data_IF_673261164601
#
_entry.id   IF_673261164601
#
_cell.length_a   1.000
_cell.length_b   1.000
_cell.length_c   1.000
_cell.angle_alpha   90.00
_cell.angle_beta   90.00
_cell.angle_gamma   90.00
#
_symmetry.space_group_name_H-M   'P 1'
#
loop_
_entity.id
_entity.type
_entity.pdbx_description
1 polymer ?
#
# COMPACT_ATOMS: atom_id res chain seq x y z
N UNK A 1 -13.58 -9.78 1.84
CA UNK A 1 -14.19 -11.67 1.45
C UNK A 1 -13.72 -11.88 -0.44
N UNK A 2 -13.83 -10.48 -0.98
CA UNK A 2 -12.69 -11.10 -2.83
C UNK A 2 -11.47 -11.29 -2.79
N UNK A 3 -10.50 -10.46 -2.17
CA UNK A 3 -9.35 -11.18 -2.20
C UNK A 3 -8.89 -12.91 -2.13
N UNK A 4 -10.01 -13.05 -0.40
CA UNK A 4 -9.66 -14.49 -0.23
C UNK A 4 -9.93 -15.11 -1.02
N UNK A 5 -11.55 -15.20 -1.45
CA UNK A 5 -11.97 -16.38 -2.83
C UNK A 5 -10.76 -16.41 -4.17
N UNK A 6 -10.31 -15.15 -4.22
CA UNK A 6 -9.69 -15.07 -5.66
C UNK A 6 -8.22 -15.84 -5.55
N UNK A 7 -7.81 -15.66 -3.86
CA UNK A 7 -6.30 -16.55 -3.52
C UNK A 7 -6.53 -18.01 -3.32
N UNK A 8 -7.80 -18.23 -2.94
CA UNK A 8 -7.66 -19.56 -2.59
C UNK A 8 -8.29 -20.10 -4.27
N UNK A 9 -8.77 -19.53 -5.38
CA UNK A 9 -8.81 -19.94 -6.73
C UNK A 9 -7.68 -19.72 -7.75
N UNK A 10 -6.47 -19.26 -7.42
CA UNK A 10 -5.55 -18.80 -8.26
C UNK A 10 -4.23 -18.67 -7.14
N UNK A 11 -3.73 -19.95 -6.25
CA UNK A 11 -2.52 -19.99 -5.63
C UNK A 11 -1.61 -20.31 -5.94
N UNK A 12 -1.58 -20.99 -7.16
CA UNK A 12 -0.42 -21.12 -8.55
C UNK A 12 0.55 -20.37 -8.94
N UNK A 13 -0.68 -19.09 -8.55
CA UNK A 13 -0.09 -17.72 -9.29
C UNK A 13 0.52 -16.82 -8.50
N UNK A 14 0.68 -17.00 -7.03
CA UNK A 14 0.82 -16.16 -6.07
C UNK A 14 1.85 -17.52 -4.99
N UNK A 15 3.25 -17.07 -5.30
CA UNK A 15 3.99 -17.98 -4.66
C UNK A 15 4.00 -17.71 -2.70
N UNK A 16 4.11 -18.82 -1.95
CA UNK A 16 4.45 -18.14 -0.81
C UNK A 16 3.71 -17.64 0.04
N UNK A 17 2.08 -17.92 0.13
CA UNK A 17 1.64 -16.96 1.21
C UNK A 17 1.59 -17.80 2.26
N UNK A 18 1.36 -17.22 3.41
CA UNK A 18 1.32 -17.68 4.74
C UNK A 18 -0.34 -18.43 5.14
N UNK A 19 -0.39 -19.40 5.77
CA UNK A 19 -2.20 -19.81 5.85
C UNK A 19 -2.87 -18.44 6.24
N UNK A 20 -2.23 -17.53 7.04
CA UNK A 20 -3.11 -16.76 7.31
C UNK A 20 -2.26 -14.96 6.63
N UNK A 21 -2.65 -15.26 5.55
CA UNK A 21 -2.44 -13.75 5.16
C UNK A 21 -3.13 -12.73 5.02
N UNK A 22 -4.60 -12.82 5.56
CA UNK A 22 -5.57 -11.71 5.96
C UNK A 22 -6.23 -12.03 7.62
N UNK A 23 -5.34 -11.08 8.27
CA UNK A 23 -5.75 -10.90 9.61
C UNK A 23 -6.90 -10.07 10.01
N UNK A 24 -7.38 -9.73 10.98
CA UNK A 24 -8.31 -9.06 11.89
C UNK A 24 -6.88 -8.05 12.26
N UNK A 25 -7.16 -6.68 12.30
CA UNK A 25 -6.11 -5.60 12.85
C UNK A 25 -7.04 -4.33 13.43
N UNK A 26 -6.41 -4.01 14.05
CA UNK A 26 -6.30 -2.43 15.14
C UNK A 26 -5.33 -1.21 14.59
N UNK A 27 -5.74 -0.31 14.09
CA UNK A 27 -5.44 0.82 13.51
C UNK A 27 -6.36 1.93 13.88
N UNK A 28 -5.20 3.23 14.26
CA UNK A 28 -6.38 4.71 14.72
C UNK A 28 -7.38 4.89 15.79
N UNK A 29 -7.83 3.75 16.40
CA UNK A 29 -9.11 3.04 17.00
C UNK A 29 -9.91 2.31 16.25
N UNK A 30 -9.61 1.71 14.84
CA UNK A 30 -10.80 1.78 13.87
C UNK A 30 -9.77 -0.43 13.90
N UNK A 31 -11.25 -1.37 14.07
CA UNK A 31 -11.63 -2.50 14.01
C UNK A 31 -11.17 -2.55 12.36
N UNK A 32 -10.40 -3.74 11.74
CA UNK A 32 -10.67 -4.39 10.39
C UNK A 32 -9.72 -5.48 9.66
N UNK A 33 -10.24 -5.74 8.58
CA UNK A 33 -9.35 -7.12 8.08
C UNK A 33 -8.06 -6.04 7.09
N UNK A 34 -6.33 -6.38 7.49
CA UNK A 34 -5.46 -6.11 6.59
C UNK A 34 -4.69 -7.56 6.27
N UNK A 35 -3.99 -6.65 5.58
CA UNK A 35 -2.75 -7.99 4.65
C UNK A 35 -1.81 -8.24 6.17
N UNK A 36 -1.25 -9.66 6.19
CA UNK A 36 -0.48 -10.00 7.19
C UNK A 36 0.96 -9.50 6.57
N UNK A 37 1.91 -9.76 7.76
CA UNK A 37 3.22 -9.22 7.34
C UNK A 37 3.83 -10.82 7.68
N UNK A 38 5.39 -10.74 7.17
CA UNK A 38 6.02 -11.54 7.24
C UNK A 38 7.49 -11.32 7.73
N UNK A 39 8.02 -11.70 8.54
CA UNK A 39 9.87 -11.14 8.93
C UNK A 39 10.26 -11.16 7.60
N UNK A 40 11.10 -10.22 7.20
CA UNK A 40 12.15 -9.29 6.32
C UNK A 40 13.12 -8.50 6.62
N UNK A 41 14.30 -9.23 6.53
CA UNK A 41 15.65 -7.68 6.24
C UNK A 41 15.64 -7.15 5.16
N UNK A 42 15.55 -5.88 5.74
CA UNK A 42 15.85 -5.08 4.81
C UNK A 42 17.24 -4.08 4.52
N UNK A 43 17.72 -4.12 3.83
CA UNK A 43 19.10 -3.34 3.89
C UNK A 43 19.15 -2.00 4.08
N UNK A 44 19.29 -1.48 4.65
CA UNK A 44 19.86 0.54 4.89
C UNK A 44 17.63 0.91 4.68
N UNK A 45 16.71 0.34 5.65
CA UNK A 45 16.33 1.09 6.43
C UNK A 45 16.13 2.22 7.24
N UNK A 46 14.89 2.95 7.71
CA UNK A 46 14.51 3.98 8.86
C UNK A 46 14.55 2.66 9.80
N UNK A 47 15.80 3.23 11.20
CA UNK A 47 15.30 2.46 12.36
C UNK A 47 13.86 1.83 13.13
N UNK A 48 12.91 2.67 12.85
CA UNK A 48 11.60 2.45 13.33
C UNK A 48 10.93 1.85 12.38
N UNK A 49 11.60 1.59 11.07
CA UNK A 49 10.34 0.25 9.83
C UNK A 49 10.69 -0.51 11.12
N UNK A 50 9.73 -1.87 10.92
CA UNK A 50 9.72 -3.21 11.28
C UNK A 50 10.45 -3.61 10.19
N UNK A 51 11.24 -5.13 10.59
CA UNK A 51 12.03 -6.09 9.74
C UNK A 51 10.56 -7.03 9.36
N UNK A 52 9.78 -6.58 8.70
CA UNK A 52 8.78 -7.15 8.21
C UNK A 52 8.18 -6.46 6.58
N UNK A 53 7.69 -7.73 5.88
CA UNK A 53 6.99 -7.11 4.27
C UNK A 53 5.50 -7.84 4.56
N UNK A 54 4.92 -7.28 3.72
CA UNK A 54 3.54 -7.50 3.20
C UNK A 54 4.00 -9.30 2.68
N UNK A 55 2.91 -10.09 3.24
CA UNK A 55 2.85 -11.48 2.41
C UNK A 55 2.36 -11.29 1.37
N UNK A 56 1.30 -10.27 0.42
CA UNK A 56 1.48 -10.61 -0.77
C UNK A 56 2.89 -9.90 -1.31
N UNK A 57 3.92 -9.95 -1.07
CA UNK A 57 5.11 -9.38 -2.07
C UNK A 57 6.06 -10.55 -2.27
N UNK A 58 6.07 -10.51 -3.36
CA UNK A 58 6.73 -11.13 -4.49
C UNK A 58 8.38 -11.56 -3.91
N UNK A 59 9.46 -12.56 -4.44
CA UNK A 59 11.16 -12.46 -4.30
C UNK A 59 11.40 -10.83 -5.01
N UNK A 60 10.64 -10.75 -5.84
CA UNK A 60 11.17 -9.50 -7.03
C UNK A 60 10.69 -8.20 -6.48
N UNK A 61 10.35 -8.47 -5.32
CA UNK A 61 9.67 -7.09 -4.37
C UNK A 61 8.28 -6.69 -4.94
N UNK A 62 7.90 -7.12 -5.87
CA UNK A 62 6.44 -6.93 -6.19
C UNK A 62 5.68 -6.91 -5.90
N UNK A 63 4.04 -6.53 -5.52
CA UNK A 63 3.11 -7.20 -5.31
C UNK A 63 2.24 -8.33 -5.68
N UNK A 64 1.79 -9.45 -5.92
CA UNK A 64 1.32 -10.45 -6.08
C UNK A 64 -0.04 -10.51 -6.24
N UNK A 65 -0.75 -9.47 -5.65
CA UNK A 65 -2.06 -9.13 -6.16
C UNK A 65 -2.33 -7.97 -7.07
N UNK A 66 -1.45 -7.14 -7.43
CA UNK A 66 -1.15 -6.89 -8.90
C UNK A 66 -0.70 -7.66 -9.76
N UNK A 67 0.46 -8.71 -9.92
CA UNK A 67 0.98 -9.61 -10.88
C UNK A 67 -0.87 -10.34 -11.16
N UNK A 68 -1.41 -11.12 -10.39
CA UNK A 68 -2.45 -11.67 -10.77
C UNK A 68 -3.63 -11.20 -10.95
N UNK A 69 -3.86 -9.72 -10.99
CA UNK A 69 -5.16 -9.07 -11.83
C UNK A 69 -4.56 -8.40 -13.22
N UNK A 70 -2.92 -8.46 -13.57
CA UNK A 70 -2.58 -7.81 -14.81
C UNK A 70 -2.86 -9.71 -15.19
N UNK A 71 -2.36 -10.82 -14.84
CA UNK A 71 -1.95 -12.17 -15.47
C UNK A 71 -3.82 -12.61 -15.92
N UNK A 72 -4.39 -11.95 -15.05
CA UNK A 72 -5.93 -12.14 -15.33
C UNK A 72 -6.48 -11.14 -16.34
N UNK A 73 -6.29 -10.43 -16.86
CA UNK A 73 -5.78 -9.20 -18.00
C UNK A 73 -7.31 -8.12 -17.36
N UNK A 74 -6.90 -7.85 -15.90
CA UNK A 74 -7.37 -7.02 -15.14
C UNK A 74 -6.42 -6.08 -14.75
N UNK A 75 -7.25 -4.48 -14.77
CA UNK A 75 -6.55 -3.74 -14.04
C UNK A 75 -5.39 -4.09 -12.94
N UNK A 76 -4.52 -3.56 -13.10
CA UNK A 76 -3.17 -3.54 -12.33
C UNK A 76 -3.59 -3.73 -11.02
N UNK A 77 -4.98 -2.97 -10.51
CA UNK A 77 -4.99 -2.95 -8.87
C UNK A 77 -6.13 -3.14 -8.03
N UNK A 78 -6.66 -4.03 -9.55
CA UNK A 78 -8.27 -4.91 -9.51
C UNK A 78 -8.42 -5.46 -7.90
N UNK A 79 -7.17 -5.91 -7.62
CA UNK A 79 -7.18 -6.58 -6.65
C UNK A 79 -6.20 -5.90 -5.48
N UNK A 80 -5.92 -5.21 -5.29
CA UNK A 80 -4.81 -4.54 -4.80
C UNK A 80 -5.59 -3.74 -3.18
N UNK A 81 -5.44 -3.75 -2.35
CA UNK A 81 -6.41 -2.61 -1.26
C UNK A 81 -5.92 -1.29 -1.81
N UNK A 82 -6.61 -0.61 -1.09
CA UNK A 82 -6.88 0.97 -2.12
C UNK A 82 -5.44 1.60 -1.16
N UNK A 83 -5.34 1.40 0.17
CA UNK A 83 -4.22 2.18 0.79
C UNK A 83 -3.03 1.89 0.14
N UNK A 84 -2.45 0.39 -0.47
CA UNK A 84 -1.44 0.15 -1.46
C UNK A 84 -1.11 0.64 -2.25
N UNK A 85 -2.54 0.88 -2.93
CA UNK A 85 -2.55 1.55 -4.36
C UNK A 85 -2.60 3.04 -4.66
N UNK A 86 -3.19 3.33 -3.49
CA UNK A 86 -3.27 4.47 -3.29
C UNK A 86 -2.12 5.61 -3.00
N UNK A 87 -1.02 5.26 -1.87
CA UNK A 87 -0.24 5.15 -1.77
C UNK A 87 0.73 5.82 -2.56
N UNK A 88 1.35 7.42 -2.67
CA UNK A 88 1.72 8.38 -0.96
C UNK A 88 0.33 8.97 -0.69
N UNK A 89 -0.82 9.07 -1.84
CA UNK A 89 -1.85 9.78 -1.78
C UNK A 89 -2.63 9.35 -0.75
N UNK A 90 -3.57 10.32 0.31
CA UNK A 90 -4.93 9.53 1.14
C UNK A 90 -5.68 9.73 0.70
N UNK A 91 -6.86 9.53 1.37
CA UNK A 91 -8.66 9.95 0.91
C UNK A 91 -9.14 9.98 2.34
N UNK A 92 -10.04 10.55 2.02
CA UNK A 92 -10.91 11.27 3.38
C UNK A 92 -12.16 11.86 3.07
N UNK A 93 -13.64 10.93 3.15
CA UNK A 93 -15.00 11.39 2.77
C UNK A 93 -15.01 11.67 1.50
N UNK A 94 -14.15 10.42 0.71
CA UNK A 94 -14.52 10.44 -0.97
C UNK A 94 -13.60 11.68 -1.53
N UNK A 95 -12.48 12.33 -0.80
CA UNK A 95 -12.10 13.22 -1.31
C UNK A 95 -10.49 12.67 -1.49
N UNK A 96 -9.30 12.78 -2.28
CA UNK A 96 -7.81 12.65 -2.51
C UNK A 96 -7.31 13.60 -1.66
N UNK A 97 -6.59 13.22 -0.77
CA UNK A 97 -5.53 13.95 -0.04
C UNK A 97 -4.39 14.16 -0.28
N UNK A 98 -3.35 14.92 -0.64
CA UNK A 98 -2.21 15.17 -1.52
C UNK A 98 -1.57 14.03 -0.50
N UNK A 99 -0.03 13.86 -0.94
CA UNK A 99 0.93 13.62 -0.54
C UNK A 99 1.29 14.55 0.65
N UNK A 100 1.72 14.13 1.97
CA UNK A 100 2.66 14.38 2.66
C UNK A 100 3.84 15.76 2.43
N UNK A 101 4.24 16.56 2.75
CA UNK A 101 5.27 17.40 2.36
C UNK A 101 6.26 17.07 3.52
N UNK A 102 5.99 17.23 4.42
CA UNK A 102 7.02 16.76 5.91
C UNK A 102 6.44 15.85 6.48
N UNK A 103 7.26 15.47 7.02
CA UNK A 103 7.12 14.43 8.41
C UNK A 103 5.84 14.59 9.70
N UNK A 104 5.83 15.74 9.94
CA UNK A 104 4.42 16.01 10.76
C UNK A 104 3.21 16.29 9.73
N UNK A 105 3.50 16.08 8.54
CA UNK A 105 1.85 16.19 7.85
C UNK A 105 1.59 14.86 7.61
N UNK A 106 2.46 13.91 7.61
CA UNK A 106 2.27 12.35 7.51
C UNK A 106 1.28 11.54 8.61
N UNK A 107 0.08 11.12 8.27
CA UNK A 107 -1.24 11.07 8.60
C UNK A 107 -0.33 9.83 9.84
N UNK A 108 0.64 8.94 9.53
CA UNK A 108 1.08 7.63 10.58
C UNK A 108 2.12 8.29 10.84
N UNK A 109 2.01 9.46 11.45
CA UNK A 109 3.12 9.41 12.61
C UNK A 109 2.33 9.54 13.73
N UNK A 110 3.03 8.85 14.60
CA UNK A 110 2.91 8.33 16.38
C UNK A 110 4.16 9.56 17.03
N UNK A 111 4.06 10.65 16.75
CA UNK A 111 5.10 11.79 17.65
C UNK A 111 6.73 11.02 17.37
N UNK A 112 7.32 11.10 18.67
CA UNK A 112 8.73 11.04 18.52
C UNK A 112 8.66 9.38 18.04
N UNK A 113 7.85 8.52 18.49
CA UNK A 113 8.41 6.63 18.33
C UNK A 113 8.15 6.41 17.39
N UNK A 114 7.46 7.01 16.39
CA UNK A 114 6.93 6.58 15.25
C UNK A 114 6.96 8.04 14.27
N UNK A 115 8.04 8.27 13.35
CA UNK A 115 8.14 9.85 12.90
C UNK A 115 7.47 9.84 11.81
N UNK A 116 6.79 8.85 11.14
CA UNK A 116 5.97 8.81 9.98
C UNK A 116 6.66 7.66 8.97
N UNK A 117 5.78 7.22 7.68
CA UNK A 117 5.91 6.38 7.11
C UNK A 117 6.22 7.44 5.53
N UNK A 118 5.62 7.93 5.24
CA UNK A 118 5.60 8.17 3.83
C UNK A 118 6.55 8.75 3.23
N UNK A 119 7.41 9.87 4.24
CA UNK A 119 8.35 10.75 3.89
C UNK A 119 9.91 10.07 3.93
N UNK A 120 9.81 8.56 4.38
CA UNK A 120 10.87 7.61 4.44
C UNK A 120 10.99 6.71 3.19
N UNK A 121 9.96 6.81 2.37
CA UNK A 121 9.63 5.81 0.89
C UNK A 121 9.96 6.80 -0.38
N UNK A 122 11.02 6.23 -1.36
CA UNK A 122 11.35 7.00 -2.55
C UNK A 122 9.69 7.32 -3.07
N UNK A 123 8.68 6.99 -3.30
CA UNK A 123 7.59 7.39 -3.86
C UNK A 123 7.02 8.60 -2.97
N UNK A 124 6.75 9.01 -1.45
CA UNK A 124 6.57 9.25 -0.23
C UNK A 124 7.38 10.67 -0.40
N UNK A 125 8.36 10.49 -0.84
CA UNK A 125 9.58 11.72 -0.65
C UNK A 125 9.27 13.09 -1.28
N UNK A 126 9.09 14.13 -0.94
CA UNK A 126 8.93 15.39 -1.64
C UNK A 126 9.71 15.71 -2.35
N UNK A 127 10.09 16.18 -3.73
CA UNK A 127 10.85 16.87 -4.10
C UNK A 127 10.67 17.92 -4.77
N UNK A 128 11.43 19.59 -4.79
CA UNK A 128 10.89 20.74 -4.87
C UNK A 128 10.80 20.83 -5.72
N UNK A 129 11.64 20.18 -6.51
CA UNK A 129 11.90 20.31 -8.86
C UNK A 129 11.21 19.70 -9.26
N UNK A 130 10.22 18.73 -8.67
CA UNK A 130 9.14 17.71 -9.60
C UNK A 130 7.94 18.35 -9.97
N UNK A 131 7.37 17.24 -10.51
CA UNK A 131 6.13 17.67 -10.94
C UNK A 131 5.25 17.69 -9.64
N UNK A 132 4.18 18.49 -10.18
CA UNK A 132 3.21 18.46 -8.88
C UNK A 132 1.89 17.48 -8.92
N UNK A 133 1.87 17.18 -7.99
CA UNK A 133 1.33 15.45 -7.17
C UNK A 133 0.27 15.06 -8.20
N UNK A 134 -0.36 15.67 -8.46
CA UNK A 134 -1.57 15.27 -9.03
C UNK A 134 -1.07 14.77 -10.97
N UNK A 135 -0.30 15.13 -11.30
CA UNK A 135 0.57 14.92 -12.26
C UNK A 135 1.18 13.98 -12.13
N UNK A 136 2.25 13.42 -11.35
CA UNK A 136 3.03 12.80 -11.18
C UNK A 136 2.45 11.29 -10.78
N UNK A 137 1.20 11.64 -10.20
CA UNK A 137 0.49 10.68 -9.93
C UNK A 137 -1.22 10.78 -10.48
N UNK A 138 -0.90 11.08 -11.92
CA UNK A 138 -1.92 10.96 -12.09
C UNK A 138 -2.69 9.65 -12.83
N UNK A 139 -2.21 8.68 -12.91
CA UNK A 139 -3.14 7.18 -12.70
C UNK A 139 -4.16 7.22 -11.97
N UNK A 140 -3.23 6.94 -10.45
CA UNK A 140 -3.88 6.67 -8.96
C UNK A 140 -5.31 8.26 -9.24
N UNK A 141 -4.70 9.08 -9.31
CA UNK A 141 -5.90 10.28 -9.33
C UNK A 141 -7.16 9.81 -10.49
N UNK A 142 -6.66 9.54 -11.67
CA UNK A 142 -7.53 8.76 -12.38
C UNK A 142 -8.17 7.76 -12.17
N UNK A 143 -8.18 6.63 -11.11
CA UNK A 143 -8.24 5.42 -10.86
C UNK A 143 -9.69 5.39 -9.75
N UNK A 144 -9.13 6.49 -8.63
CA UNK A 144 -9.49 6.82 -7.60
C UNK A 144 -11.19 7.69 -7.91
N UNK A 145 -10.92 8.59 -9.13
CA UNK A 145 -12.01 8.88 -9.26
C UNK A 145 -13.29 8.27 -9.94
N UNK A 146 -12.77 7.10 -10.87
CA UNK A 146 -13.60 6.02 -11.32
C UNK A 146 -14.69 5.17 -10.12
N UNK A 147 -14.11 5.06 -9.19
CA UNK A 147 -14.73 4.65 -8.16
C UNK A 147 -15.85 4.78 -7.56
N UNK A 148 -15.74 6.33 -7.80
CA UNK A 148 -17.16 7.37 -7.35
C UNK A 148 -18.19 7.98 -8.61
N UNK A 149 -17.88 7.16 -9.47
CA UNK A 149 -19.05 6.93 -10.67
C UNK A 149 -19.55 4.92 -10.46
#
# INVERSE_FOLDING_TARGET
RLIHRLVKKQTEHISHLPENYIIDGEWEGNTGRKTETRPYQYKNKPDHFANTRCAFTESDGKCGLQTLAVKLGKHKWAYKPMGCWLFPLGADNGKLIAPPRTRREDPNTLGKRYPGFAAFTPCGKHEPKGRVWWIALKEEVQHFRKLDE
#
